data_IF_239191330617
#
_entry.id   IF_239191330617
#
_cell.length_a   1.000
_cell.length_b   1.000
_cell.length_c   1.000
_cell.angle_alpha   90.00
_cell.angle_beta   90.00
_cell.angle_gamma   90.00
#
_symmetry.space_group_name_H-M   'P 1'
#
loop_
_entity.id
_entity.type
_entity.pdbx_description
1 polymer ?
#
# COMPACT_ATOMS: atom_id res chain seq x y z
N UNK A 1 30.18 -17.48 -2.59
CA UNK A 1 29.31 -16.23 -3.10
C UNK A 1 28.77 -16.19 -1.40
N UNK A 2 28.81 -14.90 -1.07
CA UNK A 2 27.80 -14.70 -0.06
C UNK A 2 26.63 -13.70 0.00
N UNK A 3 25.63 -14.61 0.37
CA UNK A 3 24.14 -13.61 0.70
C UNK A 3 24.40 -12.99 1.37
N UNK A 4 24.26 -11.44 1.11
CA UNK A 4 24.24 -10.26 1.91
C UNK A 4 23.20 -10.59 3.32
N UNK A 5 24.38 -10.19 4.43
CA UNK A 5 24.01 -10.19 5.91
C UNK A 5 22.13 -10.02 5.90
N UNK A 6 22.36 -8.93 5.24
CA UNK A 6 20.35 -8.53 5.48
C UNK A 6 19.56 -9.19 5.47
N UNK A 7 19.56 -10.31 4.79
CA UNK A 7 18.67 -12.14 4.23
C UNK A 7 18.80 -12.30 5.91
N UNK A 8 19.69 -12.38 6.46
CA UNK A 8 20.16 -13.50 7.56
C UNK A 8 19.73 -13.18 9.61
N UNK A 9 18.43 -13.49 9.67
CA UNK A 9 17.75 -13.48 10.93
C UNK A 9 18.30 -12.07 11.96
N UNK A 10 17.07 -11.12 12.46
CA UNK A 10 17.11 -10.67 12.96
C UNK A 10 15.40 -10.89 13.45
N UNK A 11 14.51 -11.23 14.45
CA UNK A 11 12.89 -10.86 14.48
C UNK A 11 12.94 -9.11 14.78
N UNK A 12 13.49 -8.53 14.05
CA UNK A 12 12.98 -6.56 14.12
C UNK A 12 12.10 -6.18 13.07
N UNK A 13 11.00 -6.59 13.58
CA UNK A 13 9.88 -5.68 12.92
C UNK A 13 9.92 -4.30 12.48
N UNK A 14 10.78 -4.04 12.98
CA UNK A 14 10.94 -2.64 12.63
C UNK A 14 11.43 -2.09 11.20
N UNK A 15 11.13 -1.44 10.20
CA UNK A 15 11.55 -0.75 9.45
C UNK A 15 12.60 0.01 10.11
N UNK A 16 14.02 -0.39 9.82
CA UNK A 16 15.08 0.57 10.02
C UNK A 16 14.90 1.70 9.53
N UNK A 17 14.35 3.03 10.07
CA UNK A 17 14.34 4.22 9.57
C UNK A 17 15.61 5.06 8.99
N UNK A 18 16.58 3.98 9.57
CA UNK A 18 17.91 4.86 8.79
C UNK A 18 18.09 4.16 7.08
N UNK A 19 17.24 3.49 6.67
CA UNK A 19 17.29 3.53 5.56
C UNK A 19 16.02 4.21 4.70
N UNK A 20 15.11 5.12 5.69
CA UNK A 20 14.43 5.83 4.23
C UNK A 20 14.66 6.56 3.74
N UNK A 21 15.82 7.48 4.26
CA UNK A 21 16.85 8.54 3.32
C UNK A 21 17.05 8.12 2.30
N UNK A 22 17.55 6.95 2.04
CA UNK A 22 18.06 6.14 1.10
C UNK A 22 16.67 5.65 -0.28
N UNK A 23 15.77 5.25 0.24
CA UNK A 23 15.03 4.03 0.03
C UNK A 23 13.58 5.02 -0.46
N UNK A 24 13.34 6.01 -0.01
CA UNK A 24 12.63 7.30 -1.07
C UNK A 24 12.94 7.86 -2.02
N UNK A 25 13.99 8.46 -1.91
CA UNK A 25 14.07 8.85 -3.31
C UNK A 25 15.04 7.59 -4.22
N UNK A 26 15.28 6.59 -4.03
CA UNK A 26 15.19 5.73 -4.82
C UNK A 26 13.98 5.52 -5.99
N UNK A 27 12.73 5.43 -4.91
CA UNK A 27 11.45 5.22 -5.17
C UNK A 27 10.82 6.53 -6.49
N UNK A 28 11.25 7.50 -5.77
CA UNK A 28 10.81 8.49 -6.31
C UNK A 28 11.46 9.17 -7.60
N UNK A 29 12.63 8.44 -7.64
CA UNK A 29 13.71 8.19 -8.83
C UNK A 29 13.11 7.10 -10.04
N UNK A 30 12.30 6.81 -9.87
CA UNK A 30 11.55 5.31 -10.85
C UNK A 30 10.58 6.71 -11.56
N UNK A 31 9.77 7.25 -10.89
CA UNK A 31 8.89 7.70 -11.13
C UNK A 31 7.57 7.19 -11.52
N UNK A 32 6.94 6.62 -12.60
CA UNK A 32 5.92 5.91 -12.46
C UNK A 32 6.09 4.51 -12.53
N UNK A 33 5.02 3.57 -11.88
CA UNK A 33 5.32 2.62 -11.45
C UNK A 33 4.24 2.21 -10.38
N UNK A 34 4.41 0.86 -9.76
CA UNK A 34 3.69 0.24 -8.73
C UNK A 34 4.69 0.18 -7.61
N UNK A 35 4.16 0.52 -6.02
CA UNK A 35 5.00 0.87 -5.35
C UNK A 35 4.01 0.24 -4.11
N UNK A 36 4.35 -1.19 -3.70
CA UNK A 36 3.54 -2.04 -2.76
C UNK A 36 4.11 -2.04 -1.23
N UNK A 37 3.49 -1.49 -0.13
CA UNK A 37 4.05 -1.79 1.16
C UNK A 37 3.62 -3.06 1.72
N UNK A 38 4.65 -3.96 1.88
CA UNK A 38 4.28 -5.23 2.36
C UNK A 38 4.51 -5.20 4.22
N UNK A 39 4.06 -5.90 4.86
CA UNK A 39 4.86 -6.56 6.41
C UNK A 39 3.27 -6.70 7.61
N UNK A 40 4.02 -7.25 8.53
CA UNK A 40 3.27 -7.59 9.54
C UNK A 40 2.26 -6.34 10.33
N UNK A 41 1.12 -6.77 10.82
CA UNK A 41 -0.22 -5.62 11.42
C UNK A 41 0.85 -4.73 12.50
N UNK A 42 0.49 -3.39 12.55
CA UNK A 42 0.96 -2.35 13.58
C UNK A 42 2.41 -1.95 13.06
N UNK A 43 2.93 -1.89 12.26
CA UNK A 43 4.27 -1.88 11.96
C UNK A 43 4.27 -0.28 11.26
N UNK A 44 3.15 0.13 11.48
CA UNK A 44 3.12 1.77 10.36
C UNK A 44 3.42 1.85 8.59
N UNK A 45 3.20 0.99 8.17
CA UNK A 45 3.15 0.61 7.01
C UNK A 45 2.11 1.81 6.18
N UNK A 46 0.80 2.20 6.75
CA UNK A 46 -0.05 2.96 6.09
C UNK A 46 0.30 4.40 6.51
N UNK A 47 1.40 4.19 7.81
CA UNK A 47 2.50 5.89 7.76
C UNK A 47 3.67 5.61 6.75
N UNK A 48 3.87 4.70 5.96
CA UNK A 48 4.99 4.73 5.25
C UNK A 48 4.43 4.93 3.69
N UNK A 49 3.59 4.05 3.64
CA UNK A 49 2.46 4.12 2.57
C UNK A 49 2.11 5.80 2.31
N UNK A 50 1.85 6.62 3.05
CA UNK A 50 1.25 8.07 3.07
C UNK A 50 2.61 8.87 2.76
N UNK A 51 3.90 8.08 3.49
CA UNK A 51 5.16 9.37 2.97
C UNK A 51 5.52 9.19 1.86
N UNK A 52 5.29 7.77 1.34
CA UNK A 52 5.77 7.61 -0.25
C UNK A 52 4.75 7.90 -0.66
N UNK A 53 3.51 8.34 -0.75
CA UNK A 53 2.35 8.68 -1.85
C UNK A 53 2.67 10.27 -1.72
N UNK A 54 3.14 11.33 -0.66
CA UNK A 54 2.95 12.21 -0.43
C UNK A 54 4.18 12.52 -1.60
N UNK A 55 5.66 11.67 -1.21
CA UNK A 55 6.49 11.96 -2.12
C UNK A 55 6.25 12.19 -3.67
N UNK A 56 5.45 10.96 -4.12
CA UNK A 56 5.00 11.17 -5.59
C UNK A 56 4.66 12.19 -5.78
N UNK A 57 3.48 12.31 -5.26
CA UNK A 57 2.40 13.40 -5.42
C UNK A 57 3.32 15.06 -5.98
N UNK A 58 4.45 14.74 -4.75
CA UNK A 58 5.18 16.65 -4.87
C UNK A 58 5.85 16.46 -6.22
N UNK A 59 6.38 15.21 -6.87
CA UNK A 59 6.40 14.84 -7.99
C UNK A 59 5.82 14.94 -9.25
N UNK A 60 4.83 14.43 -9.42
CA UNK A 60 3.66 14.03 -10.41
C UNK A 60 2.79 14.75 -10.02
N UNK A 61 1.85 16.01 -9.51
CA UNK A 61 1.38 15.84 -8.93
C UNK A 61 -0.51 15.09 -8.91
N UNK A 62 -0.07 13.90 -9.13
CA UNK A 62 -1.50 12.96 -9.08
C UNK A 62 -0.26 11.60 -8.13
N UNK A 63 -1.03 11.47 -7.30
CA UNK A 63 -0.96 9.52 -6.91
C UNK A 63 -2.01 8.68 -6.87
N UNK A 64 -1.94 7.52 -7.42
CA UNK A 64 -3.34 6.99 -6.82
C UNK A 64 -2.63 5.66 -5.92
N UNK A 65 -3.77 5.61 -4.81
CA UNK A 65 -3.52 4.56 -3.51
C UNK A 65 -4.85 3.60 -3.87
N UNK A 66 -3.65 2.29 -4.16
CA UNK A 66 -4.69 1.23 -3.77
C UNK A 66 -4.65 0.30 -2.42
N UNK A 67 -5.92 0.42 -1.73
CA UNK A 67 -6.17 -0.25 -0.43
C UNK A 67 -6.71 -1.83 -0.43
N UNK A 68 -5.63 -2.23 0.19
CA UNK A 68 -5.87 -4.07 -0.15
C UNK A 68 -5.60 -4.33 1.47
N UNK A 69 -5.75 -3.34 2.36
CA UNK A 69 -6.23 -3.61 3.99
C UNK A 69 -7.88 -3.91 4.33
N UNK A 70 -8.69 -4.57 4.20
CA UNK A 70 -9.79 -5.03 4.72
C UNK A 70 -9.96 -5.04 6.17
N UNK A 71 -9.13 -5.01 7.29
CA UNK A 71 -9.32 -4.47 8.41
C UNK A 71 -9.07 -3.03 8.52
N UNK A 72 -8.29 -2.53 8.66
CA UNK A 72 -7.88 -0.94 9.02
C UNK A 72 -7.65 -0.20 7.44
N UNK A 73 -8.56 0.03 6.31
CA UNK A 73 -8.44 0.60 5.59
C UNK A 73 -8.42 2.27 5.82
N UNK A 74 -7.79 3.09 4.81
CA UNK A 74 -7.20 4.13 5.09
C UNK A 74 -8.44 5.16 4.99
N UNK A 75 -8.85 5.08 3.90
CA UNK A 75 -10.31 5.70 3.45
C UNK A 75 -11.70 5.41 3.40
N UNK A 76 -11.94 4.11 3.38
CA UNK A 76 -13.04 3.61 3.15
C UNK A 76 -13.22 2.42 5.02
N UNK A 77 -14.47 2.25 5.15
CA UNK A 77 -14.78 1.31 5.88
C UNK A 77 -14.21 0.33 6.08
N UNK A 78 -14.10 -0.62 7.03
CA UNK A 78 -13.68 -2.00 6.78
C UNK A 78 -14.27 -2.59 6.15
N UNK A 79 -13.73 -3.48 5.50
CA UNK A 79 -14.03 -4.37 4.42
C UNK A 79 -14.09 -4.13 3.16
N UNK A 80 -13.30 -3.30 3.19
CA UNK A 80 -13.24 -2.78 1.68
C UNK A 80 -12.18 -2.83 0.64
N UNK A 81 -12.07 -3.14 -0.56
CA UNK A 81 -10.44 -2.29 -1.23
C UNK A 81 -11.26 -1.89 -1.80
N UNK A 82 -10.20 -0.82 -2.56
CA UNK A 82 -10.43 0.40 -3.18
C UNK A 82 -9.15 1.31 -3.57
N UNK A 83 -9.34 1.44 -4.68
CA UNK A 83 -9.02 2.35 -5.46
C UNK A 83 -8.88 3.95 -5.38
N UNK A 84 -8.12 4.82 -4.82
CA UNK A 84 -8.81 6.61 -4.96
C UNK A 84 -7.44 6.88 -5.97
N UNK A 85 -7.38 8.15 -6.34
CA UNK A 85 -7.16 9.43 -6.97
C UNK A 85 -6.40 9.79 -5.87
N UNK A 86 -5.36 10.35 -5.23
CA UNK A 86 -4.71 11.20 -3.99
C UNK A 86 -4.36 12.73 -5.05
N UNK A 87 -5.26 13.54 -4.28
CA UNK A 87 -5.16 15.27 -5.29
C UNK A 87 -4.53 16.23 -4.44
N UNK A 88 -4.51 15.76 -3.03
CA UNK A 88 -3.94 16.81 -2.22
C UNK A 88 -2.84 15.83 -1.17
N UNK A 89 -1.94 16.35 -0.80
CA UNK A 89 -0.49 16.04 0.48
C UNK A 89 -1.72 15.26 1.84
N UNK A 90 -1.22 14.05 2.16
CA UNK A 90 -2.05 13.19 3.23
C UNK A 90 -1.22 13.82 4.25
N UNK A 91 -1.87 14.40 5.06
CA UNK A 91 -0.52 15.50 5.97
C UNK A 91 -1.52 14.40 7.68
N UNK A 92 -2.78 13.41 7.60
CA UNK A 92 -3.25 12.89 8.39
C UNK A 92 -3.73 11.27 8.26
N UNK A 93 -3.87 10.69 8.95
CA UNK A 93 -4.19 9.27 9.16
C UNK A 93 -5.88 9.74 8.15
N UNK A 94 -6.42 9.16 7.80
CA UNK A 94 -7.80 8.90 7.12
C UNK A 94 -8.51 10.65 6.64
N UNK A 95 -7.29 10.72 5.48
CA UNK A 95 -8.72 12.06 5.46
C UNK A 95 -8.84 11.98 3.77
N UNK A 96 -10.27 11.73 3.94
CA UNK A 96 -10.90 11.45 3.02
C UNK A 96 -10.73 12.41 2.36
N UNK A 97 -11.29 13.79 2.64
CA UNK A 97 -11.52 14.58 1.81
C UNK A 97 -10.15 15.30 0.41
N UNK A 98 -9.40 14.57 0.85
CA UNK A 98 -7.96 15.00 -0.37
C UNK A 98 -7.67 13.78 -1.44
N UNK A 99 -8.68 12.76 -1.12
CA UNK A 99 -8.85 11.52 -1.94
C UNK A 99 -10.15 11.49 -2.93
N UNK A 100 -9.97 11.25 -4.20
CA UNK A 100 -11.53 10.67 -4.87
C UNK A 100 -10.92 9.43 -4.87
N UNK A 101 -12.58 8.73 -4.95
CA UNK A 101 -12.96 7.13 -4.91
C UNK A 101 -12.82 7.03 -6.55
N UNK A 102 -11.69 6.24 -6.71
CA UNK A 102 -12.09 5.74 -8.30
C UNK A 102 -12.74 4.20 -8.87
N UNK A 103 -12.48 3.40 -7.76
CA UNK A 103 -13.35 2.40 -7.63
C UNK A 103 -13.31 1.21 -6.26
N UNK A 104 -14.07 0.72 -5.82
CA UNK A 104 -14.27 0.13 -4.49
C UNK A 104 -14.79 -1.23 -4.65
N UNK A 105 -15.02 -2.15 -3.74
CA UNK A 105 -15.34 -3.49 -3.47
C UNK A 105 -15.65 -3.73 -2.05
N UNK A 106 -17.12 -3.54 -1.54
CA UNK A 106 -17.28 -4.16 -0.79
C UNK A 106 -17.48 -5.82 -0.38
N UNK A 107 -16.01 -6.41 0.54
CA UNK A 107 -16.40 -7.49 0.50
C UNK A 107 -17.18 -8.17 1.40
N UNK A 108 -17.72 -7.73 2.77
CA UNK A 108 -18.63 -8.15 3.79
C UNK A 108 -17.80 -8.48 5.18
N UNK A 109 -16.47 -7.93 5.11
CA UNK A 109 -15.75 -7.67 6.64
C UNK A 109 -14.31 -7.94 6.41
N UNK A 110 -13.80 -7.71 7.68
CA UNK A 110 -12.33 -7.49 7.83
C UNK A 110 -11.39 -8.21 7.32
N UNK A 111 -12.19 -9.33 6.94
CA UNK A 111 -11.23 -10.73 6.49
C UNK A 111 -11.79 -11.10 4.94
N UNK A 112 -11.12 -11.62 4.06
CA UNK A 112 -11.36 -12.32 2.35
C UNK A 112 -12.37 -13.82 3.02
N UNK A 113 -13.61 -13.58 3.54
CA UNK A 113 -14.93 -14.49 3.93
C UNK A 113 -14.82 -15.75 2.18
N UNK A 114 -15.00 -14.91 1.06
CA UNK A 114 -15.36 -15.34 -0.37
C UNK A 114 -13.91 -15.13 -1.16
N UNK A 115 -13.10 -16.35 -1.36
CA UNK A 115 -11.61 -16.31 -2.09
C UNK A 115 -12.36 -15.61 -3.18
N UNK A 116 -13.28 -15.61 -4.12
CA UNK A 116 -13.55 -15.96 -5.58
C UNK A 116 -14.07 -14.29 -5.66
N UNK A 117 -14.83 -13.61 -4.54
CA UNK A 117 -15.16 -12.02 -5.02
C UNK A 117 -14.26 -11.46 -4.68
N UNK A 118 -13.13 -12.12 -3.50
CA UNK A 118 -11.94 -11.11 -3.45
C UNK A 118 -10.95 -11.12 -4.39
N UNK A 119 -10.72 -12.72 -5.27
CA UNK A 119 -10.10 -12.40 -6.22
C UNK A 119 -11.05 -11.66 -7.78
N UNK A 120 -12.16 -11.65 -7.71
CA UNK A 120 -12.38 -10.91 -8.76
C UNK A 120 -12.69 -9.43 -8.61
N UNK A 121 -12.44 -8.98 -7.59
CA UNK A 121 -12.29 -7.36 -6.79
C UNK A 121 -10.57 -7.06 -7.07
N UNK A 122 -10.01 -7.82 -6.74
CA UNK A 122 -8.70 -7.59 -7.35
C UNK A 122 -8.26 -7.84 -8.61
N UNK A 123 -8.81 -8.56 -9.79
CA UNK A 123 -8.64 -8.70 -10.78
C UNK A 123 -9.29 -7.23 -11.62
N UNK A 124 -10.69 -6.60 -11.50
CA UNK A 124 -11.03 -5.72 -11.54
C UNK A 124 -10.17 -4.25 -11.07
N UNK A 125 -9.41 -4.28 -9.97
CA UNK A 125 -8.63 -3.47 -9.60
C UNK A 125 -7.34 -3.67 -10.44
N UNK A 126 -6.48 -4.47 -10.75
CA UNK A 126 -5.88 -4.56 -11.46
C UNK A 126 -6.10 -4.23 -12.65
N UNK A 127 -7.04 -4.58 -13.42
CA UNK A 127 -7.25 -3.82 -15.03
C UNK A 127 -7.44 -2.53 -14.71
N UNK A 128 -7.53 -2.07 -14.01
CA UNK A 128 -7.76 -0.32 -13.93
C UNK A 128 -6.34 -0.07 -13.75
N UNK A 129 -5.30 -0.58 -12.66
CA UNK A 129 -3.63 -0.02 -12.38
C UNK A 129 -2.79 -0.81 -13.34
N UNK A 130 -3.12 -1.52 -14.32
CA UNK A 130 -2.26 -1.70 -15.42
C UNK A 130 -1.91 -0.98 -16.43
N UNK A 131 -2.45 0.09 -16.73
CA UNK A 131 -2.35 0.72 -17.73
C UNK A 131 -2.16 2.26 -16.83
N UNK A 132 -2.72 2.42 -15.81
CA UNK A 132 -2.64 3.22 -14.94
C UNK A 132 -1.26 3.96 -14.26
N UNK A 133 -0.28 2.88 -14.15
CA UNK A 133 1.10 2.72 -13.78
C UNK A 133 1.82 2.87 -14.85
N UNK A 134 1.72 2.89 -15.89
CA UNK A 134 2.68 3.53 -16.93
C UNK A 134 2.32 4.91 -17.21
N UNK A 135 1.44 5.82 -16.65
CA UNK A 135 1.14 7.15 -16.77
C UNK A 135 1.78 7.73 -15.21
N UNK A 136 1.24 7.12 -13.89
CA UNK A 136 0.53 7.89 -13.06
C UNK A 136 1.67 6.86 -11.64
N UNK A 137 1.92 7.87 -10.58
CA UNK A 137 2.49 6.52 -9.18
C UNK A 137 1.15 5.71 -8.87
N UNK A 138 1.42 4.53 -8.28
CA UNK A 138 0.60 3.75 -7.33
C UNK A 138 1.53 3.40 -6.37
N UNK A 139 0.51 3.85 -5.23
CA UNK A 139 1.07 3.16 -4.24
C UNK A 139 0.24 2.10 -3.65
N UNK A 140 0.58 1.05 -3.18
CA UNK A 140 -0.07 -0.01 -2.33
C UNK A 140 0.12 -0.69 -0.76
N UNK A 141 -1.05 -0.37 -0.43
CA UNK A 141 -1.40 -0.68 1.60
C UNK A 141 -1.73 -2.23 1.28
N UNK A 142 -1.35 -2.97 1.92
CA UNK A 142 -2.15 -4.18 1.64
C UNK A 142 -1.87 -4.54 3.69
N UNK A 143 -3.54 -5.42 4.00
CA UNK A 143 -3.19 -6.16 4.99
C UNK A 143 -1.96 -6.90 5.64
N UNK A 144 -1.87 -6.92 7.23
CA UNK A 144 -0.72 -7.20 7.64
C UNK A 144 -0.98 -8.90 7.81
N UNK A 145 -1.17 -9.57 7.41
CA UNK A 145 -1.15 -10.64 7.27
C UNK A 145 -0.32 -11.87 6.24
N UNK A 146 0.91 -11.05 7.12
CA UNK A 146 2.35 -12.19 7.12
C UNK A 146 2.49 -13.45 7.78
N UNK A 147 2.80 -14.66 6.91
CA UNK A 147 2.92 -15.78 7.94
C UNK A 147 3.64 -15.46 9.18
N UNK A 148 2.69 -16.14 10.34
CA UNK A 148 3.44 -15.94 11.60
C UNK A 148 4.32 -17.26 11.37
N UNK A 149 5.24 -16.78 11.43
CA UNK A 149 6.33 -18.28 11.92
C UNK A 149 6.41 -18.87 13.10
N UNK A 150 4.92 -18.43 13.76
CA UNK A 150 4.74 -19.37 14.94
C UNK A 150 4.07 -20.62 14.92
N UNK A 151 5.33 -21.40 14.61
CA UNK A 151 5.01 -22.60 14.22
C UNK A 151 5.58 -22.91 15.99
N UNK A 152 4.14 -23.83 16.49
CA UNK A 152 3.90 -24.81 17.73
C UNK A 152 5.51 -25.33 17.95
#
# INVERSE_FOLDING_TARGET
MDVPRFVARGNDVGIDAVLLPEVIPAIVKQGTGVVVVLGSQNIGKSTLARFIANALFSQHGVCYWLDLDLGQPEFSPPGVFSLYCVQQPLLRPRDTRKVKLVKGFFLGGSRPRCPAATAIAIEQLCAIVGPLQRRFPVVVNTHGWVLSTDGA
#
